data_IF_392823154449
#
_entry.id   IF_392823154449
#
_cell.length_a   1.000
_cell.length_b   1.000
_cell.length_c   1.000
_cell.angle_alpha   90.00
_cell.angle_beta   90.00
_cell.angle_gamma   90.00
#
_symmetry.space_group_name_H-M   'P 1'
#
loop_
_entity.id
_entity.type
_entity.pdbx_description
1 polymer ?
#
# COMPACT_ATOMS: atom_id res chain seq x y z
N UNK A 1 5.06 8.00 21.07
CA UNK A 1 4.15 8.08 19.47
C UNK A 1 3.66 7.12 19.85
N UNK A 2 2.28 6.51 20.54
CA UNK A 2 1.71 5.26 20.81
C UNK A 2 1.40 5.13 19.72
N UNK A 3 1.63 4.10 19.13
CA UNK A 3 0.86 3.20 17.72
C UNK A 3 -0.62 2.80 18.06
N UNK A 4 -1.14 3.68 17.44
CA UNK A 4 -2.54 3.22 17.55
C UNK A 4 -3.11 2.23 16.24
N UNK A 5 -3.19 0.75 16.87
CA UNK A 5 -3.72 -0.15 16.19
C UNK A 5 -4.52 -0.14 15.74
N UNK A 6 -5.24 -0.90 14.82
CA UNK A 6 -6.82 -0.65 14.03
C UNK A 6 -7.49 -1.20 15.44
N UNK A 7 -7.08 -2.60 16.06
CA UNK A 7 -8.01 -2.63 17.16
C UNK A 7 -8.21 -1.83 18.23
N UNK A 8 -7.01 -1.05 17.96
CA UNK A 8 -7.55 0.35 19.40
C UNK A 8 -8.16 1.47 18.72
N UNK A 9 -8.26 1.51 17.49
CA UNK A 9 -9.20 2.60 17.06
C UNK A 9 -10.63 2.40 17.18
N UNK A 10 -10.99 0.80 16.86
CA UNK A 10 -12.02 0.81 16.87
C UNK A 10 -12.69 0.60 18.03
N UNK A 11 -12.30 0.30 18.84
CA UNK A 11 -12.85 -0.05 20.76
C UNK A 11 -12.26 1.73 21.40
N UNK A 12 -11.81 2.51 20.73
CA UNK A 12 -11.52 3.85 21.07
C UNK A 12 -12.42 4.79 20.49
N UNK A 13 -13.50 4.64 19.39
CA UNK A 13 -14.42 5.00 19.41
C UNK A 13 -16.01 4.85 20.23
N UNK A 14 -15.92 6.07 21.03
CA UNK A 14 -17.07 6.30 22.35
C UNK A 14 -18.56 5.61 21.57
N UNK A 15 -18.43 4.19 21.55
CA UNK A 15 -19.67 3.52 21.71
C UNK A 15 -19.47 2.50 22.41
N UNK A 16 -21.04 2.27 22.96
CA UNK A 16 -21.28 0.86 23.79
C UNK A 16 -21.08 -0.51 22.44
N UNK A 17 -20.33 -0.68 22.03
CA UNK A 17 -20.32 -1.38 20.72
C UNK A 17 -19.53 -3.00 21.82
N UNK A 18 -20.32 -3.97 21.07
CA UNK A 18 -20.28 -5.43 21.43
C UNK A 18 -18.93 -5.77 20.78
N UNK A 19 -18.22 -6.07 21.36
CA UNK A 19 -16.75 -6.72 21.28
C UNK A 19 -16.80 -7.50 19.91
N UNK A 20 -17.88 -8.27 19.93
CA UNK A 20 -17.88 -9.61 18.57
C UNK A 20 -18.27 -8.68 17.32
N UNK A 21 -19.13 -7.61 17.55
CA UNK A 21 -19.56 -6.66 16.37
C UNK A 21 -18.58 -6.39 15.71
N UNK A 22 -17.22 -5.67 16.75
CA UNK A 22 -15.90 -4.97 16.28
C UNK A 22 -15.11 -6.01 15.26
N UNK A 23 -15.18 -6.89 16.25
CA UNK A 23 -14.11 -8.29 15.58
C UNK A 23 -15.03 -8.61 14.37
N UNK A 24 -16.39 -8.71 14.42
CA UNK A 24 -16.54 -9.59 12.60
C UNK A 24 -16.34 -8.19 11.85
N UNK A 25 -16.27 -6.91 12.11
CA UNK A 25 -16.31 -5.60 11.24
C UNK A 25 -14.62 -5.68 10.54
N UNK A 26 -14.24 -6.34 11.56
CA UNK A 26 -12.39 -5.98 11.74
C UNK A 26 -11.88 -7.12 10.88
N UNK A 27 -12.56 -8.55 10.95
CA UNK A 27 -12.20 -9.65 9.91
C UNK A 27 -13.16 -9.73 8.25
N UNK A 28 -14.13 -8.56 8.16
CA UNK A 28 -14.85 -8.38 7.39
C UNK A 28 -14.01 -7.13 6.43
N UNK A 29 -13.59 -6.37 6.97
CA UNK A 29 -12.39 -5.32 6.39
C UNK A 29 -11.41 -6.14 5.79
N UNK A 30 -10.64 -7.21 6.98
CA UNK A 30 -9.36 -7.46 6.40
C UNK A 30 -9.43 -8.72 5.08
N UNK A 31 -10.93 -8.96 4.93
CA UNK A 31 -11.13 -10.05 4.33
C UNK A 31 -11.56 -9.46 2.83
N UNK A 32 -12.10 -8.37 2.66
CA UNK A 32 -12.27 -7.84 1.88
C UNK A 32 -11.24 -6.95 1.00
N UNK A 33 -9.94 -6.50 1.98
CA UNK A 33 -8.59 -5.57 1.47
C UNK A 33 -8.29 -6.63 1.44
N UNK A 34 -8.08 -7.84 1.99
CA UNK A 34 -7.06 -8.88 1.42
C UNK A 34 -6.89 -9.33 -0.42
N UNK A 35 -8.51 -9.27 -0.90
CA UNK A 35 -8.70 -9.55 -1.97
C UNK A 35 -8.22 -8.25 -2.52
N UNK A 36 -8.72 -7.12 -2.78
CA UNK A 36 -8.59 -6.29 -3.66
C UNK A 36 -7.28 -5.61 -3.86
N UNK A 37 -6.17 -5.98 -2.28
CA UNK A 37 -4.83 -5.89 -2.45
C UNK A 37 -4.09 -6.88 -3.18
N UNK A 38 -4.35 -7.90 -3.17
CA UNK A 38 -4.15 -9.04 -3.68
C UNK A 38 -4.10 -8.86 -5.29
N UNK A 39 -5.32 -8.93 -5.52
CA UNK A 39 -5.39 -8.76 -6.96
C UNK A 39 -4.91 -7.38 -7.75
N UNK A 40 -4.54 -6.44 -7.25
CA UNK A 40 -4.38 -5.17 -7.42
C UNK A 40 -2.27 -5.06 -7.60
N UNK A 41 -1.79 -6.11 -6.86
CA UNK A 41 -0.56 -6.08 -6.55
C UNK A 41 -0.64 -7.29 -8.17
N UNK A 42 -1.17 -8.10 -7.73
CA UNK A 42 -0.96 -9.31 -9.25
C UNK A 42 -1.04 -8.38 -10.61
N UNK A 43 -2.38 -7.72 -10.90
CA UNK A 43 -2.17 -6.85 -11.83
C UNK A 43 -0.69 -5.47 -11.96
N UNK A 44 -0.54 -5.21 -10.90
CA UNK A 44 0.24 -3.98 -11.48
C UNK A 44 1.87 -5.05 -11.69
N UNK A 45 2.09 -6.08 -11.22
CA UNK A 45 3.00 -7.30 -11.64
C UNK A 45 3.11 -7.72 -13.52
N UNK A 46 1.52 -7.47 -13.65
CA UNK A 46 0.74 -7.92 -15.04
C UNK A 46 1.46 -6.86 -16.13
N UNK A 47 0.86 -5.78 -15.55
CA UNK A 47 0.92 -4.36 -15.92
C UNK A 47 2.37 -3.97 -16.34
N UNK A 48 3.46 -3.84 -15.07
CA UNK A 48 4.45 -3.81 -15.47
C UNK A 48 5.27 -4.83 -16.43
N UNK A 49 4.92 -5.86 -16.57
CA UNK A 49 5.78 -6.54 -17.74
C UNK A 49 4.80 -6.69 -19.17
N UNK A 50 3.75 -6.17 -19.08
CA UNK A 50 3.29 -6.13 -20.55
C UNK A 50 3.67 -4.83 -20.99
N UNK A 51 4.39 -3.52 -20.21
CA UNK A 51 4.71 -2.20 -20.36
C UNK A 51 6.07 -1.90 -20.27
N UNK A 52 7.09 -3.01 -20.36
CA UNK A 52 8.00 -2.69 -20.13
C UNK A 52 9.09 -1.03 -19.90
N UNK A 53 8.51 -0.41 -21.15
CA UNK A 53 8.71 1.53 -20.82
C UNK A 53 8.33 2.20 -19.21
N UNK A 54 7.12 0.96 -19.19
CA UNK A 54 6.55 2.13 -17.74
C UNK A 54 7.58 1.48 -16.67
N UNK A 55 7.90 0.22 -16.67
CA UNK A 55 8.92 -0.14 -15.60
C UNK A 55 10.15 0.29 -15.31
N UNK A 56 10.96 0.42 -16.84
CA UNK A 56 11.83 1.96 -16.94
C UNK A 56 11.77 2.79 -16.33
N UNK A 57 10.38 3.86 -16.77
CA UNK A 57 10.49 4.71 -16.13
C UNK A 57 10.36 4.85 -14.48
N UNK A 58 9.83 3.56 -14.15
CA UNK A 58 9.94 3.18 -12.67
C UNK A 58 11.18 3.61 -11.79
N UNK A 59 11.53 2.39 -12.52
CA UNK A 59 12.82 2.12 -11.97
C UNK A 59 13.96 3.05 -11.86
N UNK A 60 13.79 4.28 -12.67
CA UNK A 60 14.96 5.32 -13.30
C UNK A 60 14.12 6.55 -12.11
N UNK A 61 12.74 6.33 -11.96
CA UNK A 61 12.13 7.67 -11.08
C UNK A 61 12.74 6.99 -9.47
N UNK A 62 12.53 5.78 -9.16
CA UNK A 62 13.08 5.27 -7.83
C UNK A 62 15.04 6.05 -7.59
N UNK A 63 15.61 5.27 -8.84
CA UNK A 63 16.86 5.59 -9.20
C UNK A 63 17.19 6.88 -8.69
N UNK A 64 16.50 8.05 -9.29
CA UNK A 64 16.81 9.11 -8.95
C UNK A 64 16.55 9.45 -7.64
N UNK A 65 14.91 9.46 -7.07
CA UNK A 65 14.69 9.87 -6.01
C UNK A 65 15.15 9.26 -4.86
N UNK A 66 15.71 8.02 -4.56
CA UNK A 66 15.44 6.98 -3.62
C UNK A 66 16.70 5.85 -4.04
N UNK A 67 17.89 6.25 -4.50
CA UNK A 67 18.89 5.43 -4.60
C UNK A 67 19.26 4.76 -3.87
N UNK A 68 19.18 4.55 -2.22
CA UNK A 68 19.32 3.80 -1.39
C UNK A 68 18.58 2.66 -1.21
N UNK A 69 17.71 2.98 -1.76
CA UNK A 69 16.65 1.64 -2.00
C UNK A 69 17.08 0.59 -2.97
N UNK A 70 17.82 0.99 -4.06
CA UNK A 70 18.35 0.24 -5.27
C UNK A 70 19.87 -0.38 -4.73
N UNK A 71 20.59 0.42 -3.73
CA UNK A 71 22.02 -0.33 -3.64
C UNK A 71 21.52 -1.26 -2.15
N UNK A 72 20.33 -0.83 -1.88
CA UNK A 72 20.44 -1.83 0.04
C UNK A 72 20.77 -1.17 0.72
N UNK A 73 20.60 0.29 0.30
CA UNK A 73 21.75 1.10 1.78
C UNK A 73 20.06 1.80 2.59
N UNK A 74 19.15 1.69 1.92
CA UNK A 74 17.72 1.64 2.73
C UNK A 74 16.53 0.81 2.26
N UNK A 75 16.93 0.22 3.37
CA UNK A 75 15.66 -1.75 3.45
C UNK A 75 14.45 -1.12 3.33
N UNK A 76 13.78 -0.12 3.92
CA UNK A 76 12.33 0.11 4.24
C UNK A 76 12.27 1.08 4.01
N UNK A 77 11.79 2.14 2.58
CA UNK A 77 11.37 3.57 2.45
C UNK A 77 10.26 4.44 3.49
N UNK A 78 10.56 5.68 4.04
CA UNK A 78 9.50 6.06 5.18
C UNK A 78 8.38 6.64 4.18
N UNK A 79 7.54 6.93 4.92
CA UNK A 79 6.22 7.23 4.24
C UNK A 79 6.51 9.12 3.34
N UNK A 80 7.34 9.72 3.51
CA UNK A 80 7.60 11.14 3.06
C UNK A 80 8.58 10.29 2.05
N UNK A 81 9.62 9.39 2.10
CA UNK A 81 9.39 8.78 1.11
C UNK A 81 8.94 8.44 -0.32
N UNK A 82 7.75 7.54 0.19
CA UNK A 82 7.08 7.12 -0.78
C UNK A 82 6.39 8.04 -1.48
N UNK A 83 6.12 9.34 -0.57
CA UNK A 83 5.49 10.56 -1.40
C UNK A 83 6.17 10.92 -2.72
N UNK A 84 7.57 11.11 -2.62
CA UNK A 84 8.52 11.51 -3.70
C UNK A 84 8.03 10.50 -5.04
N UNK A 85 7.34 9.29 -4.91
CA UNK A 85 7.31 8.27 -6.36
C UNK A 85 6.02 8.61 -6.98
N UNK A 86 5.62 9.93 -7.36
CA UNK A 86 4.27 10.38 -7.66
C UNK A 86 4.14 9.30 -8.99
N UNK A 87 5.22 8.90 -9.67
CA UNK A 87 4.67 8.29 -10.22
C UNK A 87 4.30 6.64 -10.17
N UNK A 88 4.64 6.27 -9.35
CA UNK A 88 4.45 5.31 -8.63
C UNK A 88 3.14 4.94 -8.13
N UNK A 89 2.37 6.07 -7.42
CA UNK A 89 1.33 6.03 -7.58
C UNK A 89 0.56 6.26 -8.43
N UNK A 90 0.56 7.37 -9.48
CA UNK A 90 -0.26 6.93 -10.63
C UNK A 90 -0.36 5.60 -11.52
N UNK A 91 1.04 4.81 -11.05
CA UNK A 91 0.80 3.34 -11.79
C UNK A 91 -0.36 2.30 -11.38
N UNK A 92 -0.18 2.89 -9.45
CA UNK A 92 -0.62 2.13 -8.96
C UNK A 92 -2.09 2.52 -8.88
N UNK A 93 -2.72 3.24 -9.18
CA UNK A 93 -4.18 4.06 -9.39
C UNK A 93 -4.68 3.34 -10.28
N UNK A 94 -3.78 3.71 -11.53
CA UNK A 94 -4.57 2.94 -13.33
C UNK A 94 -4.12 1.34 -13.02
N UNK A 95 -4.04 0.52 -11.57
CA UNK A 95 -3.89 -0.91 -11.81
C UNK A 95 -4.98 -1.31 -10.80
N UNK A 96 -5.35 -0.21 -9.97
CA UNK A 96 -6.30 -0.40 -8.81
C UNK A 96 -7.97 0.03 -9.36
N UNK A 97 -7.78 0.83 -10.35
CA UNK A 97 -8.63 1.77 -10.78
C UNK A 97 -9.88 0.93 -11.86
N UNK A 98 -9.66 -0.11 -12.34
CA UNK A 98 -10.05 -0.90 -13.60
C UNK A 98 -11.18 -2.28 -13.35
#
# INVERSE_FOLDING_TARGET
MKRKDLSTLFVESKTIIDPKAVHDALVNFLLASKGTTVFGSVRLVIKLNRYPAVLVKLCDGIREKLPGLMIGELQVPTMEDLQKLYYLEAVNEECVGQ
#
